data_IF_832261558261
#
_entry.id   IF_832261558261
#
_cell.length_a   1.000
_cell.length_b   1.000
_cell.length_c   1.000
_cell.angle_alpha   90.00
_cell.angle_beta   90.00
_cell.angle_gamma   90.00
#
_symmetry.space_group_name_H-M   'P 1'
#
loop_
_entity.id
_entity.type
_entity.pdbx_description
1 polymer ?
#
# COMPACT_ATOMS: atom_id res chain seq x y z
N UNK A 1 -4.66 -7.60 -4.01
CA UNK A 1 -5.73 -6.44 -4.28
C UNK A 1 -6.11 -6.17 -5.53
N UNK A 2 -7.05 -6.20 -5.70
CA UNK A 2 -7.80 -6.27 -6.90
C UNK A 2 -8.09 -4.84 -7.17
N UNK A 3 -7.75 -4.07 -8.42
CA UNK A 3 -8.48 -2.94 -8.43
C UNK A 3 -9.49 -2.57 -9.43
N UNK A 4 -10.35 -3.02 -8.71
CA UNK A 4 -11.94 -3.44 -8.92
C UNK A 4 -12.70 -2.11 -8.30
N UNK A 5 -12.86 -1.10 -8.58
CA UNK A 5 -13.66 -0.11 -7.67
C UNK A 5 -14.61 -0.88 -7.28
N UNK A 6 -14.94 -0.62 -5.97
CA UNK A 6 -16.15 -0.70 -4.83
C UNK A 6 -16.26 -2.19 -4.41
N UNK A 7 -15.07 -2.88 -5.08
CA UNK A 7 -14.74 -4.31 -4.69
C UNK A 7 -13.90 -4.12 -3.48
N UNK A 8 -14.31 -4.46 -2.30
CA UNK A 8 -13.26 -4.49 -1.01
C UNK A 8 -12.58 -6.50 -0.85
N UNK A 9 -13.09 -6.89 -1.70
CA UNK A 9 -12.57 -8.16 -1.29
C UNK A 9 -11.69 -8.84 -0.91
N UNK A 10 -10.84 -9.98 -0.21
CA UNK A 10 -9.61 -9.47 0.45
C UNK A 10 -9.58 -11.23 -0.09
N UNK A 11 -8.87 -11.84 -0.63
CA UNK A 11 -7.87 -12.43 -1.04
C UNK A 11 -7.02 -13.33 -0.42
N UNK A 12 -6.77 -13.79 0.39
CA UNK A 12 -5.95 -14.36 0.63
C UNK A 12 -5.64 -15.85 0.29
N UNK A 13 -4.12 -16.30 0.14
CA UNK A 13 -3.22 -17.62 -0.06
C UNK A 13 -2.54 -18.21 0.81
N UNK A 14 -3.09 -19.13 1.15
CA UNK A 14 -2.39 -19.54 2.52
C UNK A 14 -2.21 -19.18 3.80
N UNK A 15 -2.86 -17.91 4.08
CA UNK A 15 -2.05 -17.56 5.32
C UNK A 15 -3.74 -16.59 5.51
N UNK A 16 -3.58 -16.29 6.95
CA UNK A 16 -5.05 -16.02 7.82
C UNK A 16 -4.73 -14.48 7.97
N UNK A 17 -4.90 -13.19 7.55
CA UNK A 17 -4.60 -11.97 7.74
C UNK A 17 -5.44 -11.51 9.23
N UNK A 18 -5.04 -11.62 10.28
CA UNK A 18 -6.22 -11.10 11.18
C UNK A 18 -5.97 -9.29 10.98
N UNK A 19 -7.47 -8.81 11.21
CA UNK A 19 -7.76 -7.21 11.46
C UNK A 19 -6.88 -6.97 12.21
N UNK A 20 -6.58 -5.34 11.45
CA UNK A 20 -5.55 -4.57 12.58
C UNK A 20 -4.16 -5.12 12.75
N UNK A 21 -3.86 -6.46 12.14
CA UNK A 21 -2.35 -6.82 12.51
C UNK A 21 -1.76 -6.13 11.92
N UNK A 22 -0.05 -5.99 12.49
CA UNK A 22 1.21 -5.33 11.27
C UNK A 22 1.90 -6.73 10.91
N UNK A 23 1.67 -6.63 9.21
CA UNK A 23 2.63 -7.16 8.83
C UNK A 23 3.86 -6.76 7.92
N UNK A 24 4.92 -8.10 7.49
CA UNK A 24 6.21 -7.41 7.13
C UNK A 24 5.52 -7.71 5.46
N UNK A 25 5.87 -6.37 4.74
CA UNK A 25 5.84 -6.84 3.53
C UNK A 25 7.26 -6.67 3.02
N UNK A 26 7.97 -7.88 1.64
CA UNK A 26 8.58 -8.09 0.86
C UNK A 26 8.88 -7.64 -0.01
N UNK A 27 9.91 -7.16 -1.15
CA UNK A 27 9.81 -8.03 -2.18
C UNK A 27 10.23 -9.07 -3.11
N UNK A 28 8.87 -9.35 -3.80
CA UNK A 28 8.71 -10.49 -4.33
C UNK A 28 9.86 -10.82 -5.04
N UNK A 29 10.75 -10.43 -5.42
CA UNK A 29 11.97 -11.10 -6.28
C UNK A 29 13.63 -11.08 -5.48
N UNK A 30 13.64 -10.29 -4.09
CA UNK A 30 15.00 -10.19 -3.72
C UNK A 30 14.70 -10.20 -1.98
N UNK A 31 13.58 -10.35 -1.74
CA UNK A 31 13.03 -10.64 0.06
C UNK A 31 13.31 -9.81 0.87
N UNK A 32 14.21 -8.65 0.07
CA UNK A 32 14.17 -7.56 1.36
C UNK A 32 13.05 -6.60 1.50
N UNK A 33 12.90 -6.27 3.05
CA UNK A 33 12.39 -5.55 3.32
C UNK A 33 11.48 -4.14 2.73
N UNK A 34 10.07 -4.02 2.15
CA UNK A 34 9.76 -2.78 1.59
C UNK A 34 9.95 -1.76 2.15
N UNK A 35 10.82 -0.15 1.90
CA UNK A 35 11.12 0.69 2.94
C UNK A 35 10.03 1.35 3.44
N UNK A 36 10.18 2.11 4.62
CA UNK A 36 8.88 2.88 5.18
C UNK A 36 8.99 4.26 4.70
N UNK A 37 7.57 4.56 3.53
CA UNK A 37 7.84 5.89 3.15
C UNK A 37 7.25 7.01 4.08
N UNK A 38 6.65 6.73 4.63
CA UNK A 38 6.08 7.34 6.15
C UNK A 38 5.16 6.66 7.29
N UNK A 39 4.76 7.28 8.31
CA UNK A 39 3.83 6.76 9.29
C UNK A 39 2.75 6.87 8.65
N UNK A 40 1.30 5.81 9.08
CA UNK A 40 0.60 5.56 8.86
C UNK A 40 -0.71 6.71 9.75
N UNK A 41 -1.76 7.28 10.03
CA UNK A 41 -2.63 7.95 10.79
C UNK A 41 -3.19 6.82 11.53
N UNK A 42 -3.73 5.50 10.76
CA UNK A 42 -4.24 4.52 11.62
C UNK A 42 -3.41 3.86 12.67
N UNK A 43 -1.41 4.30 12.74
CA UNK A 43 -0.47 3.49 13.59
C UNK A 43 0.06 2.42 12.72
N UNK A 44 -0.36 2.63 11.58
CA UNK A 44 0.80 1.68 10.44
C UNK A 44 1.90 2.62 9.77
N UNK A 45 2.66 2.26 9.29
CA UNK A 45 3.66 2.37 8.60
C UNK A 45 3.13 2.57 7.01
N UNK A 46 3.04 3.42 6.16
CA UNK A 46 3.11 3.28 4.66
C UNK A 46 4.43 2.94 3.94
N UNK A 47 4.15 1.80 3.24
CA UNK A 47 5.32 1.25 2.82
C UNK A 47 5.29 1.41 1.33
N UNK A 48 6.46 1.81 0.38
CA UNK A 48 7.09 2.10 -0.52
C UNK A 48 7.20 0.89 -1.80
N UNK A 49 6.13 0.84 -2.58
CA UNK A 49 6.37 -0.09 -3.98
C UNK A 49 6.89 1.24 -5.09
N UNK A 50 8.38 0.99 -5.60
CA UNK A 50 8.46 1.35 -6.41
C UNK A 50 8.13 0.71 -7.92
N UNK A 51 7.30 2.14 -8.91
CA UNK A 51 7.11 1.38 -10.16
C UNK A 51 8.27 1.64 -11.27
N UNK A 52 9.54 2.35 -10.85
CA UNK A 52 10.37 2.09 -11.65
C UNK A 52 11.93 1.69 -10.98
N UNK A 53 12.62 0.89 -11.67
CA UNK A 53 14.11 0.60 -11.52
C UNK A 53 15.08 1.63 -10.42
N UNK A 54 14.78 2.46 -10.51
CA UNK A 54 15.44 4.14 -9.73
C UNK A 54 15.23 3.66 -8.30
N UNK A 55 14.34 3.50 -7.85
CA UNK A 55 13.77 3.79 -6.72
C UNK A 55 13.61 4.75 -6.33
N UNK A 56 12.37 5.61 -6.95
CA UNK A 56 12.35 7.12 -6.83
C UNK A 56 11.31 7.48 -5.92
N UNK A 57 11.12 7.44 -4.84
CA UNK A 57 10.00 7.46 -3.86
C UNK A 57 9.12 8.60 -4.29
N UNK A 58 9.02 9.50 -5.07
CA UNK A 58 8.30 9.95 -6.49
C UNK A 58 7.05 8.98 -7.14
N UNK A 59 7.76 8.56 -7.81
CA UNK A 59 7.41 7.43 -8.39
C UNK A 59 7.35 6.28 -8.06
N UNK A 60 6.00 6.32 -6.86
CA UNK A 60 5.74 5.03 -6.17
C UNK A 60 4.27 4.64 -5.62
N UNK A 61 3.86 3.38 -5.32
CA UNK A 61 2.63 3.41 -5.13
C UNK A 61 3.12 3.29 -3.74
N UNK A 62 2.06 3.25 -2.39
CA UNK A 62 1.72 3.12 -1.13
C UNK A 62 1.38 2.54 -0.15
N UNK A 63 1.24 1.41 0.45
CA UNK A 63 0.51 0.33 1.50
C UNK A 63 0.58 0.24 2.56
N UNK A 64 -0.72 0.71 3.10
CA UNK A 64 -0.14 0.50 4.66
C UNK A 64 0.14 -0.51 4.97
N UNK A 65 1.28 -1.27 6.23
CA UNK A 65 1.07 -2.32 6.29
C UNK A 65 0.51 -3.08 7.82
N UNK A 66 -0.61 -1.85 8.02
CA UNK A 66 -1.98 -2.47 8.96
C UNK A 66 -2.67 -3.10 8.22
N UNK A 67 -3.25 -4.64 8.24
CA UNK A 67 -4.20 -5.54 7.71
C UNK A 67 -5.69 -4.50 7.83
N UNK A 68 -6.32 -4.28 6.75
CA UNK A 68 -7.88 -3.68 6.82
C UNK A 68 -7.45 -2.04 6.89
N UNK A 69 -6.18 -1.45 6.75
CA UNK A 69 -6.62 -0.30 6.76
C UNK A 69 -6.63 0.47 5.18
N UNK A 70 -7.50 1.05 5.47
CA UNK A 70 -7.89 2.39 3.90
C UNK A 70 -7.13 3.29 3.34
N UNK A 71 -5.37 3.84 3.81
CA UNK A 71 -4.95 4.85 3.74
C UNK A 71 -4.21 4.25 2.55
N UNK A 72 -4.02 3.38 1.49
CA UNK A 72 -3.25 3.07 0.21
C UNK A 72 -3.33 4.88 -0.20
N UNK A 73 -2.19 5.37 -1.01
CA UNK A 73 -1.82 6.45 -1.79
C UNK A 73 -0.99 5.74 -2.78
N UNK A 74 -0.86 6.88 -4.29
CA UNK A 74 -0.21 6.64 -5.29
C UNK A 74 0.33 7.60 -5.84
N UNK A 75 1.53 7.66 -5.66
CA UNK A 75 2.41 8.67 -6.47
C UNK A 75 3.03 8.94 -7.84
N UNK A 76 2.86 9.99 -8.63
CA UNK A 76 3.36 10.05 -9.71
C UNK A 76 4.57 11.32 -9.74
N UNK A 77 5.26 11.82 -10.31
CA UNK A 77 6.04 12.77 -10.14
C UNK A 77 5.80 13.60 -8.88
N UNK A 78 6.15 12.62 -7.25
CA UNK A 78 5.61 14.05 -6.15
C UNK A 78 4.43 13.97 -6.04
N UNK A 79 3.83 13.93 -7.09
CA UNK A 79 2.22 14.43 -6.88
C UNK A 79 1.34 12.83 -6.19
N UNK A 80 0.44 13.58 -5.34
CA UNK A 80 -0.56 12.31 -4.70
C UNK A 80 -0.94 12.33 -6.57
N UNK A 81 -1.51 10.99 -6.84
CA UNK A 81 -2.73 10.50 -7.43
C UNK A 81 -3.88 10.21 -6.84
N UNK A 82 -4.57 11.65 -6.57
CA UNK A 82 -5.81 11.33 -6.07
C UNK A 82 -6.81 10.53 -7.07
N UNK A 83 -6.76 9.15 -6.56
CA UNK A 83 -7.78 8.12 -7.71
C UNK A 83 -8.62 7.55 -6.71
N UNK A 84 -8.43 7.85 -5.23
CA UNK A 84 -9.24 7.06 -4.24
C UNK A 84 -9.62 7.90 -2.95
N UNK A 85 -9.83 9.07 -3.33
CA UNK A 85 -10.93 9.77 -2.49
C UNK A 85 -11.99 10.41 -3.21
N UNK A 86 -13.02 9.60 -4.02
CA UNK A 86 -14.36 10.47 -4.25
C UNK A 86 -15.14 10.59 -2.78
N UNK A 87 -15.01 11.85 -2.93
CA UNK A 87 -16.02 12.42 -1.43
C UNK A 87 -16.99 11.94 -1.83
N UNK A 88 -18.38 11.20 -1.41
CA UNK A 88 -19.40 11.37 -1.18
C UNK A 88 -20.57 11.55 -2.54
N UNK A 89 -21.04 10.58 -2.73
CA UNK A 89 -22.78 11.11 -3.26
C UNK A 89 -22.37 10.77 -4.82
#
# INVERSE_FOLDING_TARGET
MSPIFGEKSRITWDIDLQADERVELFCPHCSTPLPVLSPCPCGGDLRALFTTHQRNFSDSLSVCDRVNCFNAELKESGKHIALSMMENL
#
